data_IF_699590216746
#
_entry.id   IF_699590216746
#
_cell.length_a   1.000
_cell.length_b   1.000
_cell.length_c   1.000
_cell.angle_alpha   90.00
_cell.angle_beta   90.00
_cell.angle_gamma   90.00
#
_symmetry.space_group_name_H-M   'P 1'
#
loop_
_entity.id
_entity.type
_entity.pdbx_description
1 polymer ?
#
# COMPACT_ATOMS: atom_id res chain seq x y z
N UNK A 1 11.42 12.87 -17.09
CA UNK A 1 11.77 11.45 -17.74
C UNK A 1 10.85 10.64 -16.57
N UNK A 2 10.34 9.45 -17.48
CA UNK A 2 9.66 8.64 -16.61
C UNK A 2 10.04 7.58 -15.71
N UNK A 3 9.61 7.79 -13.99
CA UNK A 3 9.79 7.24 -13.14
C UNK A 3 9.97 5.58 -13.22
N UNK A 4 11.21 4.78 -12.48
CA UNK A 4 11.07 3.19 -12.49
C UNK A 4 9.99 2.74 -12.37
N UNK A 5 9.36 3.06 -11.18
CA UNK A 5 7.98 2.73 -10.38
C UNK A 5 6.34 2.62 -11.61
N UNK A 6 6.85 3.73 -12.50
CA UNK A 6 5.62 4.45 -13.68
C UNK A 6 5.68 2.28 -14.71
N UNK A 7 6.93 1.94 -14.62
CA UNK A 7 6.76 0.70 -15.64
C UNK A 7 5.68 -0.52 -14.72
N UNK A 8 5.73 -0.26 -13.79
CA UNK A 8 4.32 -1.16 -12.82
C UNK A 8 2.98 -0.74 -13.05
N UNK A 9 2.11 -1.86 -13.61
CA UNK A 9 0.98 -0.99 -14.25
C UNK A 9 0.28 -0.56 -12.70
N UNK A 10 -0.14 0.73 -12.88
CA UNK A 10 -1.44 0.93 -11.96
C UNK A 10 -2.85 0.81 -12.42
N UNK A 11 -3.19 0.44 -13.02
CA UNK A 11 -4.17 -0.51 -13.09
C UNK A 11 -4.32 -2.11 -13.25
N UNK A 12 -5.00 -2.43 -11.89
CA UNK A 12 -4.71 -3.42 -11.69
C UNK A 12 -6.18 -4.40 -12.00
N UNK A 13 -5.75 -5.67 -12.30
CA UNK A 13 -6.98 -6.49 -12.52
C UNK A 13 -6.54 -7.96 -12.98
N UNK A 14 -7.30 -9.00 -12.48
CA UNK A 14 -7.50 -10.34 -12.78
C UNK A 14 -6.38 -11.11 -14.12
N UNK A 15 -5.74 -10.35 -14.81
CA UNK A 15 -5.03 -10.56 -15.87
C UNK A 15 -3.22 -10.25 -15.61
N UNK A 16 -3.01 -9.11 -14.92
CA UNK A 16 -2.29 -8.22 -14.84
C UNK A 16 -2.01 -8.51 -13.46
N UNK A 17 -2.50 -8.85 -12.20
CA UNK A 17 -2.53 -8.48 -10.71
C UNK A 17 -0.96 -9.16 -10.34
N UNK A 18 -0.66 -10.58 -10.76
CA UNK A 18 0.49 -11.60 -10.62
C UNK A 18 1.55 -10.80 -11.51
N UNK A 19 1.39 -10.69 -12.45
CA UNK A 19 2.58 -9.88 -13.55
C UNK A 19 3.42 -8.32 -12.55
N UNK A 20 2.23 -7.55 -12.01
CA UNK A 20 2.74 -6.66 -11.35
C UNK A 20 3.27 -6.46 -9.80
N UNK A 21 3.10 -7.79 -9.18
CA UNK A 21 3.52 -7.68 -8.06
C UNK A 21 5.15 -8.59 -8.41
N UNK A 22 5.15 -9.40 -9.30
CA UNK A 22 6.27 -10.05 -9.84
C UNK A 22 7.30 -8.79 -10.25
N UNK A 23 7.06 -8.17 -11.29
CA UNK A 23 7.58 -6.81 -11.38
C UNK A 23 8.49 -6.13 -10.65
N UNK A 24 7.26 -5.53 -9.55
CA UNK A 24 7.49 -5.02 -8.19
C UNK A 24 8.48 -5.65 -7.55
N UNK A 25 8.81 -6.79 -7.36
CA UNK A 25 9.67 -7.38 -6.79
C UNK A 25 11.03 -7.92 -7.31
N UNK A 26 10.80 -8.01 -8.78
CA UNK A 26 12.45 -7.58 -9.28
C UNK A 26 12.84 -6.47 -9.29
N UNK A 27 12.08 -5.43 -9.15
CA UNK A 27 12.89 -4.14 -8.68
C UNK A 27 13.22 -4.19 -7.38
N UNK A 28 13.04 -4.51 -6.58
CA UNK A 28 13.96 -4.82 -4.95
C UNK A 28 15.11 -5.39 -4.84
N UNK A 29 15.04 -6.53 -6.20
CA UNK A 29 16.55 -7.25 -5.94
C UNK A 29 17.45 -5.98 -6.65
N UNK A 30 17.49 -4.62 -7.37
CA UNK A 30 18.22 -4.26 -7.54
C UNK A 30 18.75 -2.84 -6.10
N UNK A 31 18.33 -3.36 -4.99
CA UNK A 31 18.67 -2.78 -3.74
C UNK A 31 19.61 -3.04 -3.05
N UNK A 32 20.77 -2.19 -2.23
CA UNK A 32 21.69 -2.87 -2.10
C UNK A 32 21.58 -3.59 -0.71
N UNK A 33 21.82 -4.95 -0.18
CA UNK A 33 21.42 -5.53 1.19
C UNK A 33 22.41 -4.87 2.19
N UNK A 34 23.90 -4.51 1.48
CA UNK A 34 24.95 -4.46 2.50
C UNK A 34 24.96 -2.94 2.68
N UNK A 35 24.52 -2.69 3.84
CA UNK A 35 25.25 -1.37 4.86
C UNK A 35 26.05 -1.54 5.54
N UNK A 36 27.54 -1.11 4.93
CA UNK A 36 28.66 -1.04 5.65
C UNK A 36 28.51 0.25 6.67
N UNK A 37 29.11 0.66 7.81
CA UNK A 37 29.05 1.44 8.86
C UNK A 37 30.39 1.86 9.88
N UNK A 38 30.97 2.28 10.07
CA UNK A 38 32.08 2.12 11.19
C UNK A 38 31.44 1.88 12.91
N UNK A 39 30.15 2.77 12.92
CA UNK A 39 29.86 2.64 14.07
C UNK A 39 28.54 2.79 13.65
N UNK A 40 27.22 2.96 15.18
CA UNK A 40 26.05 2.69 15.11
C UNK A 40 25.19 4.37 14.60
N UNK A 41 25.79 5.70 15.22
CA UNK A 41 25.48 6.85 14.94
C UNK A 41 25.27 6.71 13.77
N UNK A 42 26.69 6.38 12.57
CA UNK A 42 26.69 6.57 11.22
C UNK A 42 25.51 5.76 10.54
N UNK A 43 25.07 4.52 10.95
CA UNK A 43 24.68 3.73 10.25
C UNK A 43 23.28 4.12 10.66
N UNK A 44 22.90 4.67 11.24
CA UNK A 44 21.56 5.16 11.72
C UNK A 44 21.25 7.05 11.11
N UNK A 45 22.51 7.88 11.01
CA UNK A 45 22.66 8.71 9.78
C UNK A 45 22.83 8.54 8.79
N UNK A 46 22.63 7.49 7.44
CA UNK A 46 23.09 6.99 6.65
C UNK A 46 21.43 5.81 6.02
N UNK A 47 21.07 5.40 7.24
CA UNK A 47 19.73 4.83 7.20
C UNK A 47 18.70 6.50 6.76
N UNK A 48 18.88 7.21 7.65
CA UNK A 48 17.87 8.31 7.23
C UNK A 48 17.80 9.76 6.57
N UNK A 49 19.19 9.61 6.27
CA UNK A 49 19.91 10.44 5.20
C UNK A 49 20.47 10.39 4.04
N UNK A 50 20.92 9.25 3.64
CA UNK A 50 21.36 9.20 2.53
C UNK A 50 20.62 8.32 2.05
N UNK A 51 20.61 8.97 0.11
CA UNK A 51 19.45 8.80 -0.61
C UNK A 51 20.41 7.09 -1.37
N UNK A 52 19.35 6.56 -1.50
CA UNK A 52 19.71 4.93 -2.51
C UNK A 52 19.07 5.52 -3.96
N UNK A 53 20.21 4.93 -4.67
CA UNK A 53 19.89 5.58 -6.37
C UNK A 53 19.51 4.43 -7.21
N UNK A 54 18.67 3.42 -6.73
CA UNK A 54 18.13 1.83 -6.93
C UNK A 54 16.96 1.54 -6.18
N UNK A 55 16.42 0.74 -7.15
CA UNK A 55 14.85 0.17 -6.56
C UNK A 55 13.68 1.29 -6.81
N UNK A 56 12.31 1.18 -6.79
CA UNK A 56 11.28 1.69 -7.26
C UNK A 56 11.27 3.15 -7.02
N UNK A 57 12.50 3.47 -6.15
CA UNK A 57 12.28 4.86 -5.30
C UNK A 57 13.59 5.41 -5.11
N UNK A 58 14.09 5.74 -6.74
CA UNK A 58 16.13 5.85 -6.55
C UNK A 58 15.54 7.94 -6.12
N UNK A 59 16.56 8.21 -5.27
CA UNK A 59 16.19 9.53 -4.68
C UNK A 59 15.64 9.64 -2.99
N UNK A 60 15.27 8.44 -2.58
CA UNK A 60 14.92 8.49 -1.34
C UNK A 60 15.68 7.99 -0.25
N UNK A 61 15.76 7.94 0.93
CA UNK A 61 16.58 7.33 1.76
C UNK A 61 15.95 5.84 1.95
N UNK A 62 17.06 4.82 2.25
CA UNK A 62 16.99 2.93 2.98
C UNK A 62 15.07 3.05 3.29
N UNK A 63 14.99 4.53 4.67
CA UNK A 63 14.08 3.80 5.51
C UNK A 63 12.61 4.87 4.75
N UNK A 64 12.89 5.60 4.11
CA UNK A 64 11.95 6.17 3.76
C UNK A 64 11.26 4.89 2.51
N UNK A 65 12.67 4.55 1.52
CA UNK A 65 11.86 3.53 0.81
C UNK A 65 11.33 2.42 1.01
N UNK A 66 11.57 1.70 2.15
CA UNK A 66 11.37 0.30 3.04
C UNK A 66 9.82 0.80 3.47
N UNK A 67 9.18 1.96 3.90
CA UNK A 67 8.12 2.39 4.37
C UNK A 67 7.06 2.46 3.18
N UNK A 68 7.62 3.08 1.90
CA UNK A 68 6.70 3.07 0.67
C UNK A 68 6.63 1.51 0.35
N UNK A 69 7.97 0.88 -0.22
CA UNK A 69 7.73 -0.71 -0.50
C UNK A 69 6.92 -0.87 0.09
N UNK A 70 6.84 -1.43 1.63
CA UNK A 70 6.03 -2.13 1.94
C UNK A 70 4.57 -1.78 2.30
N UNK A 71 4.19 -0.55 2.24
CA UNK A 71 2.96 -0.01 1.88
C UNK A 71 2.27 -0.35 0.44
N UNK A 72 3.21 -0.37 -0.52
CA UNK A 72 2.70 -0.64 -1.92
C UNK A 72 2.51 -2.19 -1.74
N UNK A 73 3.55 -2.81 -1.28
CA UNK A 73 3.53 -4.46 -1.11
C UNK A 73 1.87 -4.88 -0.78
N UNK A 74 1.92 -4.30 0.38
CA UNK A 74 0.66 -4.38 1.11
C UNK A 74 -0.85 -4.05 0.46
N UNK A 75 -0.86 -3.05 -0.63
CA UNK A 75 -1.48 -2.51 -1.57
C UNK A 75 -1.81 -3.98 -2.61
N UNK A 76 -0.76 -3.83 -3.10
CA UNK A 76 -0.49 -4.77 -4.11
C UNK A 76 -1.23 -6.09 -3.58
N UNK A 77 -0.76 -7.04 -3.24
CA UNK A 77 -1.34 -8.19 -1.98
C UNK A 77 -2.40 -8.03 -1.98
N UNK A 78 -3.25 -6.90 -1.02
CA UNK A 78 -4.41 -6.74 -1.16
C UNK A 78 -5.27 -6.32 -2.45
N UNK A 79 -4.98 -5.59 -2.95
CA UNK A 79 -6.03 -5.74 -4.53
C UNK A 79 -5.81 -7.37 -5.07
N UNK A 80 -4.65 -8.05 -4.58
CA UNK A 80 -4.96 -9.68 -5.28
C UNK A 80 -5.74 -10.28 -4.79
N UNK A 81 -6.21 -10.18 -3.21
CA UNK A 81 -7.25 -10.84 -2.67
C UNK A 81 -8.77 -10.64 -2.69
N UNK A 82 -8.44 -8.70 -3.03
CA UNK A 82 -10.31 -8.61 -3.36
C UNK A 82 -10.27 -9.29 -4.64
N UNK A 83 -9.28 -8.98 -5.59
CA UNK A 83 -9.94 -9.93 -7.02
C UNK A 83 -10.43 -11.54 -6.72
N UNK A 84 -9.59 -11.92 -6.12
CA UNK A 84 -10.43 -12.88 -5.72
C UNK A 84 -11.02 -13.37 -4.63
N UNK A 85 -11.87 -12.26 -4.49
CA UNK A 85 -13.11 -12.05 -3.24
C UNK A 85 -12.76 -12.35 -2.32
N UNK A 86 -11.93 -12.20 -1.41
CA UNK A 86 -11.50 -12.18 -0.14
C UNK A 86 -13.03 -10.70 0.62
N UNK A 87 -13.16 -10.28 -0.30
CA UNK A 87 -14.94 -9.45 0.70
C UNK A 87 -15.69 -9.63 -0.61
N UNK A 88 -17.00 -10.37 -0.63
CA UNK A 88 -18.04 -10.70 -1.20
C UNK A 88 -18.92 -9.54 -2.25
N UNK A 89 -19.00 -8.61 -1.24
CA UNK A 89 -19.55 -7.15 -1.04
C UNK A 89 -18.54 -6.01 -1.95
N UNK A 90 -17.48 -6.41 -2.41
CA UNK A 90 -16.46 -5.75 -3.20
C UNK A 90 -16.06 -6.57 -4.47
N UNK A 91 -16.54 -6.13 -5.45
CA UNK A 91 -16.65 -7.08 -6.32
C UNK A 91 -16.56 -6.05 -7.70
N UNK A 92 -15.28 -5.38 -7.76
CA UNK A 92 -15.05 -4.80 -8.99
C UNK A 92 -14.18 -5.26 -10.08
N UNK A 93 -13.69 -5.44 -11.33
CA UNK A 93 -12.80 -5.82 -12.04
C UNK A 93 -11.94 -5.31 -12.29
N UNK A 94 -11.54 -3.91 -11.73
CA UNK A 94 -10.69 -3.49 -11.76
C UNK A 94 -9.97 -2.35 -10.80
N UNK A 95 -8.98 -1.47 -10.35
CA UNK A 95 -8.85 -1.14 -9.18
C UNK A 95 -7.25 -0.11 -10.05
N UNK A 96 -7.38 1.21 -9.49
CA UNK A 96 -6.37 2.00 -9.93
C UNK A 96 -5.94 1.90 -8.34
N UNK A 97 -4.63 2.12 -8.46
CA UNK A 97 -3.91 2.14 -7.22
C UNK A 97 -2.55 3.35 -7.53
N UNK A 98 -2.17 4.51 -6.61
CA UNK A 98 -1.16 4.65 -6.25
C UNK A 98 -0.23 4.33 -5.47
N UNK A 99 1.20 4.28 -6.19
CA UNK A 99 2.38 3.89 -5.50
C UNK A 99 3.00 5.02 -5.20
N UNK A 100 4.03 5.01 -3.71
CA UNK A 100 4.92 5.69 -3.21
C UNK A 100 4.32 7.31 -2.72
N UNK A 101 3.27 7.38 -2.55
CA UNK A 101 2.68 8.45 -2.00
C UNK A 101 2.93 9.54 -3.19
N UNK A 102 2.76 9.35 -4.29
CA UNK A 102 3.02 10.24 -5.42
C UNK A 102 2.13 11.56 -5.45
N UNK A 103 0.94 11.75 -4.50
CA UNK A 103 0.11 12.13 -4.13
C UNK A 103 -0.50 12.85 -5.22
N UNK A 104 -0.42 12.43 -5.96
CA UNK A 104 -1.67 12.52 -6.93
C UNK A 104 -3.18 12.59 -7.07
N UNK A 105 -3.63 11.76 -6.50
CA UNK A 105 -4.66 11.24 -5.50
C UNK A 105 -4.58 11.35 -4.26
N UNK A 106 -6.17 11.73 -4.00
CA UNK A 106 -6.37 11.84 -2.55
C UNK A 106 -6.60 10.43 -1.57
N UNK A 107 -6.47 9.73 -2.60
CA UNK A 107 -6.34 7.99 -1.82
C UNK A 107 -5.52 7.16 -2.58
N UNK A 108 -4.93 6.05 -1.95
CA UNK A 108 -4.42 5.62 -2.90
C UNK A 108 -4.36 4.41 -3.32
N UNK A 109 -6.00 4.18 -3.45
CA UNK A 109 -6.74 2.96 -4.31
C UNK A 109 -8.18 3.48 -4.80
N UNK A 110 -8.27 3.19 -5.59
CA UNK A 110 -9.80 3.48 -6.29
C UNK A 110 -10.21 2.19 -6.95
N UNK A 111 -11.77 2.20 -7.58
CA UNK A 111 -12.17 1.05 -8.13
C UNK A 111 -14.20 1.95 -8.29
N UNK A 112 -14.49 1.47 -9.41
CA UNK A 112 -15.89 2.06 -10.12
C UNK A 112 -16.03 0.94 -11.18
N UNK A 113 -17.58 0.56 -10.52
CA UNK A 113 -18.45 -0.10 -11.78
C UNK A 113 -19.57 1.17 -12.67
N UNK A 114 -18.94 2.27 -12.43
CA UNK A 114 -20.42 3.02 -12.81
C UNK A 114 -21.83 3.35 -12.09
N UNK A 115 -21.61 2.85 -11.33
CA UNK A 115 -22.74 2.97 -10.08
C UNK A 115 -22.46 3.14 -8.61
N UNK A 116 -21.29 2.50 -8.25
CA UNK A 116 -20.79 2.60 -7.24
C UNK A 116 -19.21 2.89 -7.20
N UNK A 117 -18.62 3.79 -6.41
CA UNK A 117 -16.59 4.00 -6.25
C UNK A 117 -16.54 3.27 -5.06
N UNK A 118 -15.37 3.06 -5.01
CA UNK A 118 -14.60 2.78 -3.84
C UNK A 118 -13.74 3.56 -3.84
N UNK A 119 -13.41 4.04 -2.76
CA UNK A 119 -12.04 4.94 -2.41
C UNK A 119 -11.34 4.13 -0.89
N UNK A 120 -9.53 3.79 -1.65
CA UNK A 120 -9.01 3.10 0.12
C UNK A 120 -7.60 3.73 0.34
N UNK A 121 -7.40 3.05 1.28
CA UNK A 121 -6.04 3.32 1.71
C UNK A 121 -5.48 2.13 2.26
N UNK A 122 -3.97 2.40 1.76
CA UNK A 122 -3.19 1.19 2.06
C UNK A 122 -1.67 1.55 2.77
N UNK A 123 -1.64 0.70 3.85
CA UNK A 123 -0.17 0.95 4.60
C UNK A 123 0.12 -0.11 5.11
N UNK A 124 1.25 -0.04 5.33
CA UNK A 124 2.33 -0.94 6.05
C UNK A 124 2.71 -0.34 7.39
N UNK A 125 2.49 -0.52 9.04
CA UNK A 125 2.54 0.26 10.18
C UNK A 125 2.89 -0.51 11.14
N UNK A 126 3.67 0.06 12.19
CA UNK A 126 3.87 -0.79 13.43
C UNK A 126 2.16 -0.80 14.20
N UNK A 127 1.99 -1.59 14.80
CA UNK A 127 0.96 -1.84 15.81
C UNK A 127 0.78 -0.72 16.68
N UNK A 128 1.82 -0.16 17.35
CA UNK A 128 1.88 1.77 18.31
C UNK A 128 1.08 3.03 17.22
N UNK A 129 1.07 2.41 15.53
CA UNK A 129 0.43 3.73 14.80
C UNK A 129 -0.37 3.32 13.78
N UNK A 130 -0.81 2.17 14.19
CA UNK A 130 -2.17 1.57 13.30
C UNK A 130 -3.07 2.06 13.56
N UNK A 131 -3.95 2.67 15.32
CA UNK A 131 -4.74 3.48 15.53
C UNK A 131 -4.94 4.59 14.79
N UNK A 132 -3.95 5.47 15.20
CA UNK A 132 -3.36 6.74 14.41
C UNK A 132 -3.84 6.97 13.33
N UNK A 133 -3.12 6.27 12.46
CA UNK A 133 -3.20 5.74 10.96
C UNK A 133 -4.84 5.65 10.50
N UNK A 134 -5.23 5.10 11.00
CA UNK A 134 -6.60 4.19 10.59
C UNK A 134 -7.52 5.57 11.26
N UNK A 135 -7.30 6.00 11.98
CA UNK A 135 -8.38 7.06 12.85
C UNK A 135 -8.20 8.02 11.31
N UNK A 136 -7.41 8.58 11.27
CA UNK A 136 -6.86 9.61 9.96
C UNK A 136 -7.46 9.27 8.77
N UNK A 137 -7.20 8.27 8.05
CA UNK A 137 -7.52 7.75 6.65
C UNK A 137 -9.18 7.85 6.63
N UNK A 138 -10.03 6.91 7.67
CA UNK A 138 -11.38 7.18 7.76
C UNK A 138 -12.09 8.42 7.53
N UNK A 139 -11.16 9.50 8.67
CA UNK A 139 -11.79 10.81 8.85
C UNK A 139 -11.54 11.16 7.19
N UNK A 140 -10.45 11.35 6.91
CA UNK A 140 -10.23 11.84 5.03
C UNK A 140 -11.58 11.24 4.41
N UNK A 141 -11.25 9.15 3.72
CA UNK A 141 -12.23 9.11 3.45
C UNK A 141 -13.99 9.35 3.63
N UNK A 142 -14.18 9.60 4.54
CA UNK A 142 -15.33 9.55 4.73
C UNK A 142 -16.24 11.12 4.46
N UNK A 143 -15.61 11.73 4.36
CA UNK A 143 -15.72 12.89 3.95
C UNK A 143 -16.07 13.40 2.45
N UNK A 144 -15.15 12.31 1.41
CA UNK A 144 -15.05 12.27 0.29
C UNK A 144 -16.67 11.12 -0.42
N UNK A 145 -17.01 10.31 -0.05
CA UNK A 145 -18.39 9.65 -0.49
C UNK A 145 -19.82 9.62 0.02
N UNK A 146 -20.48 8.97 -1.37
CA UNK A 146 -21.77 9.39 -1.16
C UNK A 146 -22.32 8.42 -0.32
N UNK A 147 -23.79 7.99 0.03
CA UNK A 147 -24.21 6.83 0.01
C UNK A 147 -23.97 5.10 -0.25
N UNK A 148 -23.55 4.97 -1.18
CA UNK A 148 -23.46 4.25 -2.36
C UNK A 148 -22.08 3.74 -2.46
N UNK A 149 -21.21 4.58 -2.06
CA UNK A 149 -19.73 4.08 -1.89
C UNK A 149 -19.45 3.44 -0.81
N UNK A 150 -18.07 2.96 -1.14
CA UNK A 150 -17.21 1.80 -0.56
C UNK A 150 -15.99 2.64 -0.03
N UNK A 151 -15.25 2.55 1.31
CA UNK A 151 -14.59 2.69 1.92
C UNK A 151 -13.60 1.49 2.10
N UNK A 152 -12.63 1.25 2.07
CA UNK A 152 -11.49 0.19 2.01
C UNK A 152 -10.08 0.70 3.16
N UNK A 153 -9.94 -0.01 3.83
CA UNK A 153 -8.60 -0.10 4.77
C UNK A 153 -7.98 -1.47 4.60
N UNK A 154 -6.75 -1.23 3.89
CA UNK A 154 -6.02 -2.45 3.97
C UNK A 154 -4.39 -2.34 4.11
N UNK A 155 -4.35 -3.20 5.13
CA UNK A 155 -3.39 -2.79 6.53
C UNK A 155 -2.07 -4.60 6.32
N UNK A 156 -1.03 -4.50 7.08
CA UNK A 156 -0.30 -5.34 7.16
C UNK A 156 -0.44 -6.46 8.74
N UNK A 157 -0.64 -7.36 8.51
CA UNK A 157 -1.62 -8.33 9.64
C UNK A 157 -0.88 -8.14 10.97
N UNK A 158 0.04 -7.58 10.83
CA UNK A 158 1.07 -7.50 12.15
C UNK A 158 0.67 -5.81 13.06
N UNK A 159 0.11 -4.94 11.97
CA UNK A 159 -0.51 -3.98 12.66
C UNK A 159 -1.03 -3.84 13.77
N UNK A 160 -1.91 -5.00 13.92
CA UNK A 160 -3.14 -5.56 15.01
C UNK A 160 -3.13 -6.79 15.68
N UNK A 161 -3.70 -7.17 16.86
CA UNK A 161 -3.80 -8.22 17.44
C UNK A 161 -4.40 -9.30 16.14
N UNK A 162 -4.17 -10.63 16.07
CA UNK A 162 -4.90 -11.65 15.67
C UNK A 162 -6.35 -11.37 15.74
N UNK A 163 -6.79 -11.41 17.14
CA UNK A 163 -7.99 -10.93 17.69
C UNK A 163 -8.72 -9.95 17.47
N UNK A 164 -8.07 -8.55 16.96
CA UNK A 164 -8.63 -7.67 16.56
C UNK A 164 -10.28 -7.93 15.69
N UNK A 165 -10.75 -7.12 15.54
CA UNK A 165 -12.28 -7.12 14.78
C UNK A 165 -12.14 -5.46 14.22
N UNK A 166 -12.15 -4.96 13.19
CA UNK A 166 -12.98 -3.81 13.11
C UNK A 166 -14.03 -3.82 13.39
N UNK A 167 -14.88 -2.55 13.62
CA UNK A 167 -16.30 -1.96 14.18
C UNK A 167 -16.46 -1.79 12.84
N UNK A 168 -17.95 -2.67 12.86
CA UNK A 168 -18.67 -3.07 11.52
C UNK A 168 -19.56 -1.48 11.33
N UNK A 169 -19.48 -0.87 10.58
CA UNK A 169 -19.54 0.31 9.82
C UNK A 169 -20.44 -0.13 8.02
N UNK A 170 -21.52 0.20 7.84
CA UNK A 170 -22.20 0.16 6.50
C UNK A 170 -21.31 0.65 5.10
N UNK A 171 -20.82 0.13 4.64
CA UNK A 171 -19.89 0.31 3.44
C UNK A 171 -18.63 0.63 4.21
N UNK A 172 -18.25 0.32 4.99
CA UNK A 172 -16.73 0.81 5.66
C UNK A 172 -15.86 -1.08 5.57
N UNK A 173 -14.78 -0.88 4.51
CA UNK A 173 -14.62 -2.37 4.27
C UNK A 173 -12.86 -2.49 5.21
N UNK A 174 -12.43 -3.50 5.55
CA UNK A 174 -11.04 -3.67 6.42
C UNK A 174 -10.50 -5.22 5.32
N UNK A 175 -8.99 -5.09 5.38
CA UNK A 175 -8.75 -6.14 4.58
C UNK A 175 -7.38 -6.04 5.37
N UNK A 176 -6.93 -7.26 5.56
CA UNK A 176 -5.90 -7.61 6.64
C UNK A 176 -4.73 -8.55 5.34
N UNK A 177 -3.64 -8.07 5.48
CA UNK A 177 -2.75 -8.98 4.95
C UNK A 177 -1.63 -9.48 5.22
N UNK A 178 -1.40 -10.49 4.89
CA UNK A 178 -0.14 -11.09 5.76
C UNK A 178 0.68 -11.09 4.19
N UNK A 179 2.06 -10.78 4.61
CA UNK A 179 2.48 -10.31 3.78
C UNK A 179 3.93 -11.74 3.78
N UNK A 180 3.66 -13.45 3.13
CA UNK A 180 4.46 -14.02 3.39
C UNK A 180 5.31 -14.70 1.97
N UNK A 181 6.66 -13.14 2.16
CA UNK A 181 7.52 -12.66 1.48
C UNK A 181 8.71 -13.04 1.82
#
# INVERSE_FOLDING_TARGET
MSRIIDQIPNRLNKTNIEKAIADYLNLLENIPLKLQSENVLKFLTDLKREKINSGPYPNVTLFESANRIMSDLTILYGIKELLNGAINEINYDEYQVEFGHDNYNDNDIYASDGISKLIGEGFNVAKSFFQTKKANALKKMRAQIKPNDKLLLIYNSDAVLESYRPVRRTNEYHLKIKLDI
#
